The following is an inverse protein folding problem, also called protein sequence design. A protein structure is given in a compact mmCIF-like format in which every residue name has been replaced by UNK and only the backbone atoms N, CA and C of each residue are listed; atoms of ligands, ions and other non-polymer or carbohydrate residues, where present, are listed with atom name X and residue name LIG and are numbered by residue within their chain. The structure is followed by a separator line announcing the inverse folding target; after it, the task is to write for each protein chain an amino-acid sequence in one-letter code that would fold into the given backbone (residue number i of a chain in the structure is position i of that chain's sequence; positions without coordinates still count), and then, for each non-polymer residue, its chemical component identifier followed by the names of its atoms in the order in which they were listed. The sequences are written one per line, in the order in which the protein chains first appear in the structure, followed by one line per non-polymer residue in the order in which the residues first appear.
data_IF_795308022375
#
_entry.id   IF_795308022375
#
_cell.length_a   1.000
_cell.length_b   1.000
_cell.length_c   1.000
_cell.angle_alpha   90.00
_cell.angle_beta   90.00
_cell.angle_gamma   90.00
#
_symmetry.space_group_name_H-M   'P 1'
#
loop_
_entity.id
_entity.type
_entity.pdbx_description
1 polymer ?
#
# COMPACT_ATOMS: atom_id res chain seq x y z
N UNK A 1 -13.21 -9.01 -5.15
CA UNK A 1 -13.20 -7.34 -5.27
C UNK A 1 -12.71 -6.51 -4.68
N UNK A 2 -11.96 -5.68 -5.82
CA UNK A 2 -11.35 -4.96 -4.54
C UNK A 2 -11.89 -3.48 -3.95
N UNK A 3 -11.97 -2.96 -2.77
CA UNK A 3 -12.96 -2.47 -2.67
C UNK A 3 -12.87 -0.67 -2.46
N UNK A 4 -11.61 -0.77 -2.74
CA UNK A 4 -10.92 1.19 -2.72
C UNK A 4 -9.95 1.18 -3.72
N UNK A 5 -9.81 2.67 -3.94
CA UNK A 5 -8.86 3.03 -4.76
C UNK A 5 -7.45 3.68 -4.72
N UNK A 6 -6.85 2.69 -3.66
CA UNK A 6 -5.62 2.66 -3.41
C UNK A 6 -4.44 2.83 -4.42
N UNK A 7 -4.86 1.38 -4.99
CA UNK A 7 -4.75 0.83 -6.43
C UNK A 7 -5.12 1.36 -7.78
N UNK A 8 -5.36 2.65 -7.57
CA UNK A 8 -6.25 3.41 -9.18
C UNK A 8 -5.34 3.59 -10.20
N UNK A 9 -5.43 3.11 -11.51
CA UNK A 9 -4.64 2.92 -12.54
C UNK A 9 -3.93 1.74 -13.08
N UNK A 10 -3.67 1.00 -11.95
CA UNK A 10 -3.32 -0.41 -11.65
C UNK A 10 -4.37 -1.73 -12.09
N UNK A 11 -5.57 -1.00 -10.81
CA UNK A 11 -6.27 -1.68 -10.45
C UNK A 11 -7.68 -1.00 -9.60
N UNK A 12 -8.60 -0.65 -10.41
CA UNK A 12 -10.04 0.15 -10.11
C UNK A 12 -10.71 -0.35 -8.98
N UNK A 13 -10.92 0.55 -8.27
CA UNK A 13 -12.11 0.18 -7.45
C UNK A 13 -13.46 -0.95 -7.86
N UNK A 14 -13.93 -1.73 -7.29
CA UNK A 14 -14.84 -2.57 -7.42
C UNK A 14 -14.72 -3.99 -9.01
N UNK A 15 -13.30 -3.66 -9.03
CA UNK A 15 -12.44 -4.98 -10.16
C UNK A 15 -12.73 -5.74 -9.23
N UNK A 16 -12.28 -6.86 -10.54
CA UNK A 16 -12.51 -8.60 -9.43
C UNK A 16 -10.93 -8.72 -10.31
N UNK A 17 -10.05 -9.60 -9.73
CA UNK A 17 -8.60 -9.88 -10.00
C UNK A 17 -8.94 -11.55 -9.35
N UNK A 18 -7.70 -11.79 -10.03
CA UNK A 18 -6.99 -13.21 -9.67
C UNK A 18 -5.64 -12.98 -9.16
N UNK A 19 -5.88 -14.00 -7.90
CA UNK A 19 -4.88 -13.90 -7.34
C UNK A 19 -3.91 -15.19 -7.28
N UNK A 20 -2.57 -15.22 -6.83
CA UNK A 20 -1.92 -16.79 -6.90
C UNK A 20 -1.46 -16.74 -5.53
N UNK A 21 -2.04 -17.61 -4.54
CA UNK A 21 -1.31 -18.15 -3.52
C UNK A 21 -0.25 -19.05 -3.48
N UNK A 22 -0.16 -19.73 -4.63
CA UNK A 22 0.87 -20.40 -4.41
C UNK A 22 2.16 -20.21 -4.60
N UNK A 23 2.24 -18.77 -5.27
CA UNK A 23 3.65 -17.85 -5.37
C UNK A 23 4.21 -17.49 -4.17
N UNK A 24 3.68 -16.96 -3.01
CA UNK A 24 4.07 -16.82 -1.74
C UNK A 24 3.97 -18.09 -0.73
N UNK A 25 3.80 -19.33 -0.82
CA UNK A 25 3.00 -20.64 -0.47
C UNK A 25 5.19 -20.88 -0.50
N UNK A 26 5.12 -20.99 -1.77
CA UNK A 26 6.42 -21.63 -2.44
C UNK A 26 7.50 -21.54 -2.92
N UNK A 27 7.81 -19.76 -3.23
CA UNK A 27 8.52 -18.52 -3.90
C UNK A 27 8.69 -17.67 -2.67
N UNK A 28 9.25 -16.33 -3.53
CA UNK A 28 9.57 -15.63 -2.94
C UNK A 28 8.56 -14.37 -3.54
N UNK A 29 8.75 -13.56 -2.77
CA UNK A 29 7.98 -12.22 -2.77
C UNK A 29 8.86 -11.31 -3.39
N UNK A 30 8.70 -10.78 -4.71
CA UNK A 30 9.26 -10.18 -5.54
C UNK A 30 9.07 -8.11 -5.63
N UNK A 31 10.11 -7.67 -5.75
CA UNK A 31 9.80 -5.65 -5.84
C UNK A 31 9.06 -5.56 -6.85
N UNK A 32 8.25 -4.47 -7.12
CA UNK A 32 7.21 -4.43 -7.91
C UNK A 32 5.77 -5.46 -7.64
N UNK A 33 5.69 -6.82 -7.11
CA UNK A 33 4.96 -7.71 -6.78
C UNK A 33 3.42 -6.81 -6.39
N UNK A 34 2.45 -6.63 -7.29
CA UNK A 34 0.77 -6.42 -6.47
C UNK A 34 0.47 -7.81 -5.67
N UNK A 35 0.56 -7.19 -4.47
CA UNK A 35 0.41 -8.54 -3.41
C UNK A 35 -0.99 -8.10 -2.30
N UNK A 36 -1.58 -9.17 -2.16
CA UNK A 36 -2.95 -9.46 -1.06
C UNK A 36 -2.33 -9.48 0.11
N UNK A 37 -2.39 -8.92 1.31
CA UNK A 37 -1.96 -9.34 2.63
C UNK A 37 -2.91 -9.41 3.59
N UNK A 38 -2.86 -9.69 4.77
CA UNK A 38 -3.68 -9.29 6.13
C UNK A 38 -3.06 -8.21 6.42
N UNK A 39 -3.65 -7.69 6.73
CA UNK A 39 -3.43 -6.02 7.03
C UNK A 39 -3.92 -6.36 9.01
N UNK A 40 -5.02 -6.52 9.28
CA UNK A 40 -5.00 -6.79 10.59
C UNK A 40 -6.97 -7.35 10.33
N UNK A 41 -7.67 -7.04 11.44
CA UNK A 41 -8.99 -8.05 11.74
C UNK A 41 -10.16 -6.39 12.54
N UNK A 42 -11.07 -6.78 12.26
CA UNK A 42 -12.06 -6.01 12.39
C UNK A 42 -12.79 -6.96 14.08
N UNK A 43 -12.39 -6.62 15.00
CA UNK A 43 -13.14 -7.39 16.35
C UNK A 43 -14.44 -7.26 16.18
N UNK A 44 -15.29 -8.44 16.51
CA UNK A 44 -16.56 -8.56 16.48
C UNK A 44 -17.32 -8.05 17.85
N UNK A 45 -16.42 -7.67 18.78
CA UNK A 45 -16.96 -7.69 20.13
C UNK A 45 -17.12 -6.17 20.41
N UNK A 46 -16.35 -5.33 19.76
CA UNK A 46 -16.05 -3.84 20.08
C UNK A 46 -16.70 -3.52 18.37
N UNK A 47 -16.29 -3.81 17.16
CA UNK A 47 -16.31 -3.44 16.54
C UNK A 47 -15.23 -2.57 15.67
N UNK A 48 -14.17 -2.28 16.55
CA UNK A 48 -13.31 -1.92 16.51
C UNK A 48 -12.00 -2.40 14.99
N UNK A 49 -11.49 -1.96 14.58
CA UNK A 49 -10.53 -2.21 13.34
C UNK A 49 -8.90 -2.21 14.11
N UNK A 50 -8.52 -3.58 13.74
CA UNK A 50 -7.07 -3.41 15.01
C UNK A 50 -6.36 -4.02 13.90
N UNK A 51 -4.56 -3.38 13.70
CA UNK A 51 -3.87 -3.98 12.80
C UNK A 51 -3.19 -5.38 13.71
N UNK A 52 -3.07 -6.24 13.06
CA UNK A 52 -2.41 -7.62 13.62
C UNK A 52 -1.39 -7.29 14.43
N UNK A 53 -1.19 -7.56 15.42
CA UNK A 53 -0.40 -7.96 16.16
C UNK A 53 0.21 -8.80 17.07
N UNK A 54 1.29 -9.28 16.79
CA UNK A 54 1.85 -10.96 16.59
C UNK A 54 0.96 -11.71 18.55
N UNK A 55 0.13 -10.85 18.98
CA UNK A 55 -0.63 -11.66 20.05
C UNK A 55 -2.05 -12.25 19.82
N UNK A 56 -2.63 -11.89 18.62
CA UNK A 56 -3.52 -11.91 18.36
C UNK A 56 -5.31 -11.89 18.78
N UNK A 57 -4.79 -11.04 19.93
CA UNK A 57 -5.66 -10.61 20.89
C UNK A 57 -5.87 -9.52 20.51
N UNK A 58 -7.59 -9.20 20.91
CA UNK A 58 -7.98 -7.56 21.20
C UNK A 58 -7.37 -6.50 22.26
N UNK A 59 -6.74 -6.19 22.12
CA UNK A 59 -6.57 -5.16 23.10
C UNK A 59 -7.31 -4.50 23.63
N UNK A 60 -8.86 -4.25 23.19
CA UNK A 60 -9.88 -3.47 23.83
C UNK A 60 -10.05 -4.77 24.85
N UNK A 61 -10.84 -5.99 24.46
CA UNK A 61 -11.72 -7.32 25.54
C UNK A 61 -11.23 -8.50 25.58
N UNK A 62 -9.95 -8.63 25.45
CA UNK A 62 -8.74 -9.20 26.14
C UNK A 62 -9.02 -10.61 25.78
N UNK A 63 -9.83 -11.01 24.10
CA UNK A 63 -10.12 -11.80 23.71
C UNK A 63 -8.92 -12.39 22.50
N UNK A 64 -8.78 -13.60 22.37
CA UNK A 64 -8.15 -14.03 21.02
C UNK A 64 -9.07 -14.60 20.38
N UNK A 65 -10.31 -14.42 19.02
CA UNK A 65 -10.79 -14.65 18.52
C UNK A 65 -10.63 -15.25 17.54
N UNK A 66 -11.17 -16.48 17.15
CA UNK A 66 -10.67 -16.93 15.46
C UNK A 66 -12.22 -16.56 14.71
N UNK A 67 -13.24 -15.40 15.32
CA UNK A 67 -14.03 -15.55 14.54
C UNK A 67 -14.08 -13.84 13.79
N UNK A 68 -13.00 -13.18 14.29
CA UNK A 68 -12.77 -11.90 14.01
C UNK A 68 -12.12 -12.09 12.51
N UNK A 69 -13.16 -10.53 11.76
CA UNK A 69 -13.07 -10.55 10.21
C UNK A 69 -12.05 -10.03 9.93
N UNK A 70 -11.13 -10.78 9.36
CA UNK A 70 -9.98 -10.76 8.39
C UNK A 70 -10.18 -9.46 7.53
N UNK A 71 -9.27 -8.62 7.35
CA UNK A 71 -9.07 -7.39 6.59
C UNK A 71 -7.49 -7.24 5.72
N UNK A 72 -8.21 -7.11 4.56
CA UNK A 72 -6.74 -7.85 3.20
C UNK A 72 -7.14 -6.26 2.82
N UNK A 73 -5.59 -5.69 2.75
CA UNK A 73 -5.15 -5.01 1.79
C UNK A 73 -4.38 -5.25 0.31
N UNK A 74 -4.42 -4.80 -0.62
CA UNK A 74 -3.66 -4.71 -1.64
C UNK A 74 -2.64 -3.65 -1.89
N UNK A 75 -1.53 -4.08 -2.22
CA UNK A 75 -0.49 -2.70 -2.08
C UNK A 75 0.48 -3.05 -3.30
N UNK A 76 1.23 -2.49 -3.79
CA UNK A 76 2.99 -3.16 -4.32
C UNK A 76 3.92 -3.09 -3.66
N UNK A 77 4.54 -3.95 -3.68
CA UNK A 77 6.09 -3.99 -2.60
C UNK A 77 6.79 -3.14 -3.50
N UNK A 78 7.22 -2.32 -2.64
CA UNK A 78 8.36 -0.95 -3.01
C UNK A 78 9.46 -1.61 -2.15
N UNK A 79 9.39 -1.57 -1.04
CA UNK A 79 10.67 -2.30 -0.28
C UNK A 79 11.06 -3.74 0.38
N UNK A 80 12.40 -4.52 0.03
CA UNK A 80 12.24 -5.72 0.24
C UNK A 80 13.03 -5.60 1.17
N UNK A 81 13.53 -7.26 2.25
CA UNK A 81 14.17 -7.47 3.20
C UNK A 81 15.89 -6.71 2.98
N UNK A 82 15.94 -5.84 4.20
CA UNK A 82 17.33 -5.09 4.13
C UNK A 82 17.08 -3.89 3.20
N UNK A 83 16.10 -3.38 2.92
CA UNK A 83 16.31 -2.10 1.64
C UNK A 83 15.88 -1.25 2.86
N UNK A 84 17.15 0.04 2.55
CA UNK A 84 17.22 1.52 2.63
C UNK A 84 16.02 2.19 1.38
N UNK A 85 14.94 2.69 2.24
CA UNK A 85 14.33 3.41 1.52
C UNK A 85 13.95 5.01 2.33
N UNK A 86 14.33 5.69 0.92
CA UNK A 86 13.82 7.40 1.23
C UNK A 86 12.74 7.88 0.80
N UNK A 87 11.97 8.75 1.16
CA UNK A 87 10.85 9.13 0.39
C UNK A 87 10.79 10.55 0.67
N UNK A 88 11.64 11.71 -0.60
CA UNK A 88 12.07 12.94 -0.14
C UNK A 88 10.95 14.16 -0.83
N UNK A 89 11.01 15.28 -0.57
CA UNK A 89 10.69 16.18 -1.25
C UNK A 89 11.92 16.64 -2.57
N UNK A 90 10.99 16.33 -4.28
CA UNK A 90 12.41 16.59 -5.06
C UNK A 90 12.27 17.73 -5.78
N UNK A 91 10.82 18.27 -5.98
CA UNK A 91 10.57 19.46 -6.80
C UNK A 91 8.99 19.71 -6.00
N UNK A 92 8.50 20.32 -7.18
CA UNK A 92 6.85 21.23 -7.14
C UNK A 92 6.24 20.85 -8.44
N UNK A 93 5.17 21.10 -8.09
CA UNK A 93 4.22 20.80 -9.32
C UNK A 93 3.03 21.93 -9.19
N UNK A 94 2.32 22.22 -10.35
CA UNK A 94 1.43 23.49 -9.97
C UNK A 94 0.45 22.07 -10.00
N UNK A 95 -0.67 23.04 -8.81
CA UNK A 95 -1.90 22.04 -8.19
C UNK A 95 -2.93 21.71 -9.14
N UNK A 96 -3.00 22.27 -10.76
CA UNK A 96 -3.89 21.50 -11.84
C UNK A 96 -3.57 20.16 -12.15
N UNK A 97 -1.99 19.65 -11.79
CA UNK A 97 -1.60 18.14 -12.21
C UNK A 97 -2.15 17.22 -10.78
N UNK A 98 -2.83 17.89 -9.92
CA UNK A 98 -3.31 17.22 -8.41
C UNK A 98 -4.67 17.13 -8.77
N UNK A 99 -5.36 16.30 -9.12
CA UNK A 99 -6.75 15.73 -9.30
C UNK A 99 -7.47 15.31 -8.71
N UNK A 100 -6.99 14.64 -7.87
CA UNK A 100 -8.09 13.01 -7.29
C UNK A 100 -8.26 13.83 -5.46
N UNK A 101 -7.18 14.82 -4.83
CA UNK A 101 -7.53 15.57 -3.75
C UNK A 101 -8.35 16.75 -4.34
N UNK A 102 -9.27 17.47 -3.42
CA UNK A 102 -10.29 18.31 -3.74
C UNK A 102 -8.84 19.83 -3.27
N UNK A 103 -7.89 19.52 -4.07
CA UNK A 103 -7.23 20.93 -3.66
C UNK A 103 -7.34 21.79 -4.97
N UNK A 104 -8.87 21.70 -5.62
CA UNK A 104 -9.08 22.93 -6.72
C UNK A 104 -9.18 24.17 -5.96
N UNK A 105 -9.45 24.24 -4.92
CA UNK A 105 -9.20 25.74 -4.22
C UNK A 105 -7.88 26.32 -3.85
N UNK A 106 -6.69 25.54 -3.85
CA UNK A 106 -5.22 26.08 -3.98
C UNK A 106 -4.81 26.46 -5.49
N UNK A 107 -4.55 27.93 -5.38
CA UNK A 107 -3.75 28.40 -6.37
C UNK A 107 -2.41 28.18 -5.95
N UNK A 108 -1.43 27.81 -6.33
CA UNK A 108 -0.38 27.72 -6.44
C UNK A 108 0.65 26.24 -6.46
N UNK A 109 1.94 25.86 -6.35
CA UNK A 109 2.98 25.08 -6.24
C UNK A 109 2.45 24.18 -5.73
N UNK A 110 2.65 22.74 -5.56
CA UNK A 110 2.34 21.99 -4.51
C UNK A 110 4.36 21.05 -4.35
N UNK A 111 4.25 20.85 -3.30
CA UNK A 111 5.81 20.28 -3.04
C UNK A 111 5.45 18.54 -3.55
N UNK A 112 6.37 17.66 -3.89
CA UNK A 112 6.44 16.67 -4.65
C UNK A 112 7.33 16.00 -4.45
N UNK A 113 7.46 14.90 -3.97
CA UNK A 113 8.87 13.45 -4.03
C UNK A 113 8.38 12.47 -4.44
N UNK A 114 9.82 12.05 -4.46
CA UNK A 114 10.07 10.54 -5.36
C UNK A 114 10.60 9.70 -4.26
N UNK A 115 10.59 8.45 -4.29
CA UNK A 115 11.15 7.06 -3.58
C UNK A 115 12.24 7.18 -4.61
N UNK A 116 13.55 6.77 -3.11
CA UNK A 116 14.68 6.24 -3.92
C UNK A 116 14.65 4.75 -3.15
N UNK A 117 15.02 3.07 -3.07
CA UNK A 117 15.74 2.36 -2.52
C UNK A 117 16.96 2.38 -2.96
N UNK A 118 17.78 1.87 -1.92
CA UNK A 118 19.24 1.91 -1.32
C UNK A 118 20.09 2.90 -2.24
N UNK A 119 19.34 4.13 -2.44
CA UNK A 119 19.63 5.74 -2.78
C UNK A 119 19.79 5.84 -4.09
N UNK A 120 18.90 4.56 -4.86
CA UNK A 120 18.62 4.60 -6.20
C UNK A 120 16.93 5.18 -6.07
N UNK A 121 17.23 6.09 -7.71
CA UNK A 121 14.97 6.88 -7.73
C UNK A 121 14.65 5.61 -8.42
N UNK A 122 13.57 4.77 -7.87
CA UNK A 122 12.39 4.49 -8.92
C UNK A 122 11.74 4.92 -9.55
N UNK A 123 11.61 4.21 -10.85
CA UNK A 123 10.72 5.01 -11.82
C UNK A 123 9.27 4.23 -11.95
N UNK A 124 8.38 5.15 -11.40
CA UNK A 124 7.18 4.66 -11.16
C UNK A 124 6.25 5.43 -12.07
N UNK A 125 6.12 4.74 -13.46
CA UNK A 125 5.37 5.19 -14.45
C UNK A 125 3.89 4.45 -14.25
N UNK A 126 3.15 3.94 -13.59
CA UNK A 126 1.79 3.70 -12.84
C UNK A 126 1.08 4.48 -12.38
N UNK A 127 2.14 5.91 -11.87
CA UNK A 127 1.55 6.84 -10.81
C UNK A 127 0.30 7.38 -11.56
N UNK A 128 -1.04 7.61 -11.09
CA UNK A 128 -2.10 8.48 -11.46
C UNK A 128 -1.76 10.02 -11.73
N UNK A 129 -0.74 10.42 -10.69
CA UNK A 129 -0.70 11.57 -11.12
C UNK A 129 0.71 11.77 -9.69
N UNK A 130 1.11 12.95 -9.70
CA UNK A 130 2.76 12.80 -8.89
C UNK A 130 2.07 12.81 -7.60
N UNK A 131 3.28 12.16 -6.48
CA UNK A 131 3.05 12.12 -5.55
C UNK A 131 3.41 13.57 -4.38
N UNK A 132 2.48 13.84 -3.72
CA UNK A 132 3.13 14.78 -3.03
C UNK A 132 3.45 13.86 -1.50
N UNK A 133 4.89 15.37 -1.61
CA UNK A 133 6.02 15.34 -0.14
C UNK A 133 5.80 16.65 0.14
N UNK A 134 5.11 16.90 1.30
CA UNK A 134 4.97 18.14 2.14
C UNK A 134 5.64 18.63 3.13
N UNK A 135 6.24 17.01 3.63
CA UNK A 135 6.62 17.21 4.90
C UNK A 135 5.77 17.29 6.18
N UNK A 136 4.47 17.76 6.07
CA UNK A 136 3.96 17.48 6.91
C UNK A 136 2.41 16.33 6.28
N UNK A 137 1.38 16.09 6.03
CA UNK A 137 0.27 15.71 5.66
C UNK A 137 1.08 14.43 4.73
N UNK A 138 1.63 14.42 4.13
CA UNK A 138 3.01 14.06 3.26
C UNK A 138 4.05 13.67 3.82
N UNK A 139 4.50 12.77 4.88
CA UNK A 139 5.72 13.13 5.37
C UNK A 139 6.74 12.45 4.40
N UNK A 140 8.15 12.99 4.69
CA UNK A 140 9.29 12.33 3.94
C UNK A 140 9.44 11.08 4.88
N UNK A 141 10.42 10.15 4.31
CA UNK A 141 10.42 8.64 5.05
C UNK A 141 11.98 8.82 4.83
N UNK A 142 12.44 7.88 6.44
CA UNK A 142 14.43 7.37 5.71
C UNK A 142 14.01 6.22 6.93
N UNK A 143 13.71 5.00 6.34
CA UNK A 143 13.64 3.68 7.12
C UNK A 143 14.72 2.17 6.07
N UNK A 144 15.11 1.29 7.26
CA UNK A 144 15.84 0.01 6.36
C UNK A 144 14.65 -0.65 6.68
N UNK A 145 14.23 -1.36 5.59
CA UNK A 145 13.35 -2.76 6.05
C UNK A 145 13.79 -3.84 6.95
N UNK A 146 12.88 -3.75 7.53
CA UNK A 146 13.73 -5.63 8.85
C UNK A 146 13.98 -6.41 7.88
N UNK A 147 14.34 -7.77 8.24
CA UNK A 147 14.85 -8.58 8.01
C UNK A 147 13.16 -9.95 7.91
N UNK A 148 12.90 -10.11 6.79
CA UNK A 148 11.13 -10.94 6.83
C UNK A 148 10.50 -9.67 6.60
N UNK A 149 10.46 -8.83 6.21
CA UNK A 149 9.44 -7.60 6.19
C UNK A 149 9.31 -6.83 4.97
N UNK A 150 8.24 -6.20 4.46
CA UNK A 150 8.10 -5.55 3.05
C UNK A 150 7.58 -4.34 3.02
N UNK A 151 7.93 -3.06 2.60
CA UNK A 151 7.72 -1.59 2.51
C UNK A 151 6.80 -1.70 1.27
N UNK A 152 5.96 -1.54 1.77
CA UNK A 152 4.07 -1.95 1.08
C UNK A 152 3.56 -0.27 0.27
N UNK A 153 3.24 -0.02 -0.49
CA UNK A 153 2.64 1.41 -0.98
C UNK A 153 1.66 1.33 -2.34
N UNK A 154 0.62 2.02 -2.15
CA UNK A 154 -0.47 2.43 -2.90
C UNK A 154 0.35 2.77 -4.47
N UNK A 155 -0.39 2.37 -5.28
CA UNK A 155 0.04 3.21 -6.83
C UNK A 155 -0.70 4.32 -6.94
N UNK A 156 -1.76 4.60 -6.03
CA UNK A 156 -2.93 6.06 -6.49
C UNK A 156 -2.21 6.65 -4.94
N UNK A 157 -0.84 7.01 -5.18
CA UNK A 157 0.19 7.73 -3.93
C UNK A 157 -0.22 9.07 -2.76
N UNK A 158 -1.63 9.19 -3.48
CA UNK A 158 -1.97 10.81 -2.83
C UNK A 158 -3.24 10.42 -1.97
N UNK A 159 -3.95 9.17 -2.53
CA UNK A 159 -5.07 8.52 -1.39
C UNK A 159 -5.20 7.18 -1.35
N UNK A 160 -3.84 6.82 -0.54
CA UNK A 160 -3.47 5.34 -0.69
C UNK A 160 -3.01 5.73 1.12
N UNK A 161 -3.92 4.73 2.42
CA UNK A 161 -3.93 4.43 3.78
C UNK A 161 -2.47 3.58 3.78
N UNK A 162 -1.28 3.48 3.30
CA UNK A 162 -0.12 2.56 2.86
C UNK A 162 1.16 3.11 4.17
N UNK A 163 2.06 2.15 3.72
CA UNK A 163 3.79 2.53 4.93
C UNK A 163 3.84 3.63 5.13
N UNK A 164 3.98 4.66 4.35
CA UNK A 164 3.97 6.29 5.00
C UNK A 164 3.28 6.17 6.21
N UNK A 165 2.03 5.90 6.38
CA UNK A 165 1.19 6.58 7.39
C UNK A 165 0.93 5.75 8.43
N UNK A 166 1.37 4.43 8.51
CA UNK A 166 1.44 3.42 9.85
C UNK A 166 1.96 3.37 11.03
N UNK A 167 3.35 4.33 10.91
CA UNK A 167 3.68 4.49 12.10
C UNK A 167 4.24 3.72 12.15
N UNK A 168 4.30 3.11 13.85
CA UNK A 168 5.74 1.95 14.46
C UNK A 168 4.84 0.76 13.75
N UNK A 169 4.21 0.63 13.04
CA UNK A 169 3.99 -0.76 12.51
C UNK A 169 4.18 -0.08 10.67
N UNK A 170 5.47 0.15 10.36
CA UNK A 170 5.39 0.24 9.20
C UNK A 170 5.63 -0.59 8.12
N UNK A 171 6.01 -1.49 8.29
CA UNK A 171 6.00 -3.18 7.32
C UNK A 171 5.34 -4.09 7.73
N UNK A 172 5.45 -4.85 6.61
CA UNK A 172 4.21 -6.05 6.25
C UNK A 172 5.17 -7.09 6.33
N UNK A 173 5.20 -8.43 7.69
CA UNK A 173 5.63 -9.39 7.57
C UNK A 173 5.50 -10.35 6.14
N UNK A 174 6.49 -11.23 6.46
CA UNK A 174 6.35 -12.09 5.08
C UNK A 174 5.09 -12.99 5.60
N UNK A 175 4.98 -13.85 6.69
CA UNK A 175 3.80 -14.51 6.70
C UNK A 175 2.39 -13.97 6.77
N UNK A 176 1.64 -12.40 6.98
CA UNK A 176 1.08 -12.21 6.37
C UNK A 176 0.86 -11.97 5.11
N UNK A 177 1.59 -12.51 4.10
CA UNK A 177 1.61 -12.22 2.31
C UNK A 177 1.03 -13.24 1.66
N UNK A 178 -0.46 -12.96 1.47
CA UNK A 178 -1.02 -14.27 0.83
C UNK A 178 -1.26 -14.20 -0.65
N UNK A 179 -1.12 -13.21 -1.39
CA UNK A 179 -1.46 -13.47 -2.66
C UNK A 179 -0.76 -12.61 -3.47
N UNK A 180 -0.37 -13.25 -4.81
CA UNK A 180 0.29 -11.94 -5.77
C UNK A 180 -1.09 -11.23 -6.84
N UNK A 181 -1.29 -10.62 -7.19
CA UNK A 181 -1.99 -10.41 -8.30
C UNK A 181 -1.72 -10.39 -9.65
N UNK A 182 -2.46 -11.31 -10.42
CA UNK A 182 -1.97 -11.19 -11.73
C UNK A 182 -2.74 -10.29 -13.13
N UNK A 183 -4.28 -10.90 -12.56
CA UNK A 183 -5.41 -10.76 -13.79
C UNK A 183 -6.42 -9.62 -12.86
N UNK A 184 -6.56 -9.05 -13.94
CA UNK A 184 -7.86 -8.37 -13.90
C UNK A 184 -8.86 -8.92 -14.31
N UNK A 185 -9.73 -9.51 -13.75
CA UNK A 185 -11.00 -10.08 -14.94
C UNK A 185 -12.01 -9.57 -15.49
N UNK A 186 -12.94 -8.52 -13.89
CA UNK A 186 -14.00 -7.73 -14.37
C UNK A 186 -13.82 -6.23 -13.73
N UNK A 187 -14.22 -5.42 -14.62
CA UNK A 187 -15.26 -5.54 -15.61
C UNK A 187 -14.59 -5.97 -16.61
N UNK A 188 -14.90 -6.64 -17.53
CA UNK A 188 -14.62 -7.22 -18.97
C UNK A 188 -13.82 -6.16 -20.02
N UNK A 189 -14.15 -4.92 -19.76
CA UNK A 189 -13.67 -3.64 -20.53
C UNK A 189 -11.70 -3.62 -19.76
N UNK A 190 -11.54 -3.89 -18.34
CA UNK A 190 -10.43 -4.18 -17.93
C UNK A 190 -9.91 -5.32 -17.88
N UNK A 191 -10.30 -6.47 -18.81
CA UNK A 191 -9.84 -7.60 -18.70
C UNK A 191 -8.16 -7.57 -18.78
N UNK A 192 -7.44 -8.33 -18.52
CA UNK A 192 -5.88 -8.19 -18.66
C UNK A 192 -5.00 -8.56 -17.30
N UNK A 193 -3.67 -8.36 -17.73
CA UNK A 193 -2.73 -8.20 -17.08
C UNK A 193 -2.57 -7.55 -16.08
N UNK A 194 -2.41 -7.56 -14.57
CA UNK A 194 -1.77 -6.10 -14.00
C UNK A 194 -0.40 -6.25 -13.81
N UNK A 195 -0.47 -4.92 -14.10
CA UNK A 195 1.41 -4.49 -14.37
C UNK A 195 1.51 -3.29 -13.22
#
# INVERSE_FOLDING_TARGET
TIPTGSMENTIMAGSRVFGSRLVYRFGEVKRNDIAIFLYGYKCRNDGQTYRETDRGTCPLCGREDKRNQPIYYVKRVIGMPGDHIEIKKTGEVDASYITKLNVRSASGKIPVGTVYVNGEEIKENYLPEPMIVDGNQFPEIDVTVPDNCYFMMGDNRNNSADARFWGVNQFVKREKMLAKVYICYWPLNRFGMVK
#
